data_IF_785886086273
#
_entry.id   IF_785886086273
#
_cell.length_a   1.000
_cell.length_b   1.000
_cell.length_c   1.000
_cell.angle_alpha   90.00
_cell.angle_beta   90.00
_cell.angle_gamma   90.00
#
_symmetry.space_group_name_H-M   'P 1'
#
loop_
_entity.id
_entity.type
_entity.pdbx_description
1 polymer ?
#
# COMPACT_ATOMS: atom_id res chain seq x y z
N UNK A 1 34.18 9.65 -16.30
CA UNK A 1 33.12 10.39 -16.70
C UNK A 1 31.96 9.58 -16.14
N UNK A 2 31.25 9.53 -15.24
CA UNK A 2 29.72 9.03 -15.31
C UNK A 2 29.24 8.36 -16.41
N UNK A 3 28.62 8.15 -16.78
CA UNK A 3 27.19 7.92 -17.72
C UNK A 3 26.05 8.11 -17.10
N UNK A 4 25.65 9.90 -17.66
CA UNK A 4 24.81 10.11 -17.34
C UNK A 4 23.57 9.10 -17.61
N UNK A 5 22.85 8.69 -16.19
CA UNK A 5 21.76 7.63 -16.36
C UNK A 5 20.26 7.90 -16.97
N UNK A 6 19.76 7.27 -17.48
CA UNK A 6 18.51 7.59 -18.32
C UNK A 6 17.60 8.36 -17.24
N UNK A 7 16.95 9.36 -17.39
CA UNK A 7 16.09 9.83 -16.71
C UNK A 7 14.57 9.34 -16.92
N UNK A 8 14.15 8.67 -17.53
CA UNK A 8 12.75 7.90 -17.57
C UNK A 8 13.23 6.42 -16.72
N UNK A 9 14.55 6.11 -17.29
CA UNK A 9 14.73 4.28 -16.52
C UNK A 9 14.61 4.75 -15.05
N UNK A 10 15.36 5.90 -14.33
CA UNK A 10 15.44 6.29 -13.09
C UNK A 10 14.23 6.29 -12.36
N UNK A 11 13.06 7.03 -13.25
CA UNK A 11 11.94 7.13 -12.84
C UNK A 11 10.97 6.10 -12.92
N UNK A 12 11.12 4.95 -13.65
CA UNK A 12 10.22 4.09 -13.51
C UNK A 12 10.78 2.96 -12.54
N UNK A 13 11.94 3.39 -12.41
CA UNK A 13 12.51 2.12 -11.23
C UNK A 13 12.16 2.74 -10.10
N UNK A 14 11.86 3.96 -9.62
CA UNK A 14 11.78 4.76 -8.38
C UNK A 14 10.64 4.72 -8.26
N UNK A 15 9.32 4.40 -9.54
CA UNK A 15 7.98 4.26 -8.97
C UNK A 15 7.91 2.93 -8.54
N UNK A 16 8.19 2.07 -9.31
CA UNK A 16 8.35 0.49 -8.82
C UNK A 16 9.08 0.29 -7.80
N UNK A 17 9.86 0.92 -7.08
CA UNK A 17 10.37 1.03 -6.05
C UNK A 17 9.45 1.22 -4.95
N UNK A 18 8.59 2.57 -5.42
CA UNK A 18 7.52 3.00 -4.40
C UNK A 18 6.24 2.17 -4.05
N UNK A 19 5.96 1.59 -5.39
CA UNK A 19 5.27 0.93 -5.17
C UNK A 19 5.01 -0.76 -4.78
N UNK A 20 6.09 -1.01 -4.93
CA UNK A 20 6.75 -2.55 -3.58
C UNK A 20 6.67 -1.80 -2.13
N UNK A 21 6.99 -0.72 -1.76
CA UNK A 21 6.95 0.04 -0.47
C UNK A 21 5.57 0.23 -0.18
N UNK A 22 4.66 0.74 -0.87
CA UNK A 22 3.52 0.78 -0.81
C UNK A 22 2.91 -0.44 -0.24
N UNK A 23 2.81 -1.55 -1.08
CA UNK A 23 2.63 -3.13 -0.89
C UNK A 23 3.10 -3.65 0.39
N UNK A 24 4.17 -3.74 0.74
CA UNK A 24 4.71 -3.11 1.76
C UNK A 24 3.89 -3.10 3.14
N UNK A 25 4.22 -1.69 3.28
CA UNK A 25 2.84 -0.47 3.78
C UNK A 25 1.45 -1.42 4.31
N UNK A 26 0.67 -1.43 3.40
CA UNK A 26 -0.38 -2.43 3.35
C UNK A 26 -0.60 -3.83 3.97
N UNK A 27 0.09 -4.52 3.65
CA UNK A 27 0.61 -6.09 4.39
C UNK A 27 0.48 -5.76 5.62
N UNK A 28 1.54 -4.80 6.35
CA UNK A 28 1.58 -4.30 7.58
C UNK A 28 0.54 -4.07 8.29
N UNK A 29 -0.19 -2.96 7.67
CA UNK A 29 -1.39 -2.24 7.89
C UNK A 29 -2.77 -3.73 8.16
N UNK A 30 -2.85 -4.55 7.08
CA UNK A 30 -3.53 -5.56 7.41
C UNK A 30 -3.24 -6.71 8.52
N UNK A 31 -2.10 -6.47 9.00
CA UNK A 31 -1.52 -7.92 10.00
C UNK A 31 -2.08 -6.59 11.55
N UNK A 32 -2.09 -5.05 11.24
CA UNK A 32 -2.23 -4.42 12.76
C UNK A 32 -3.66 -4.52 12.71
N UNK A 33 -4.56 -4.18 11.53
CA UNK A 33 -6.20 -4.80 11.29
C UNK A 33 -6.24 -6.23 12.24
N UNK A 34 -5.83 -7.23 11.28
CA UNK A 34 -6.24 -8.47 12.15
C UNK A 34 -6.02 -8.50 13.84
N UNK A 35 -4.87 -8.00 14.10
CA UNK A 35 -4.67 -8.00 15.31
C UNK A 35 -5.52 -6.89 16.60
N UNK A 36 -5.67 -5.78 15.56
CA UNK A 36 -7.14 -5.13 16.85
C UNK A 36 -8.73 -5.65 16.65
N UNK A 37 -8.41 -6.67 15.40
CA UNK A 37 -9.57 -7.36 15.56
C UNK A 37 -9.67 -8.30 16.24
N UNK A 38 -8.74 -9.17 16.73
CA UNK A 38 -8.64 -10.64 17.74
C UNK A 38 -9.32 -9.89 18.89
N UNK A 39 -8.04 -8.62 18.82
CA UNK A 39 -8.11 -8.02 20.31
C UNK A 39 -9.66 -7.57 20.94
N UNK A 40 -10.47 -7.17 19.88
CA UNK A 40 -11.98 -7.00 20.18
C UNK A 40 -12.57 -7.88 20.56
N UNK A 41 -12.79 -9.45 19.80
CA UNK A 41 -13.00 -10.36 19.92
C UNK A 41 -12.96 -10.56 21.18
N UNK A 42 -11.54 -10.50 21.68
CA UNK A 42 -10.93 -11.09 23.18
C UNK A 42 -11.51 -10.63 24.48
N UNK A 43 -11.53 -9.33 23.96
CA UNK A 43 -12.01 -8.44 24.91
C UNK A 43 -14.15 -8.57 25.29
N UNK A 44 -14.22 -9.13 24.08
CA UNK A 44 -15.55 -9.24 23.69
C UNK A 44 -16.08 -10.66 24.63
N UNK A 45 -15.48 -11.73 24.30
CA UNK A 45 -15.48 -12.98 24.73
C UNK A 45 -15.11 -12.88 26.14
N UNK A 46 -13.96 -12.20 26.89
CA UNK A 46 -13.90 -12.19 27.99
C UNK A 46 -14.82 -11.83 29.34
N UNK A 47 -15.73 -10.64 28.08
CA UNK A 47 -17.07 -10.30 29.04
C UNK A 47 -18.16 -10.60 28.83
N UNK A 48 -18.26 -11.76 27.89
CA UNK A 48 -19.87 -12.58 27.70
C UNK A 48 -20.00 -12.92 28.64
N UNK A 49 -19.56 -13.10 29.94
CA UNK A 49 -20.08 -13.92 31.54
C UNK A 49 -20.68 -12.96 32.35
N UNK A 50 -22.05 -12.40 32.51
CA UNK A 50 -22.09 -11.85 33.01
C UNK A 50 -22.14 -12.16 34.71
N UNK A 51 -21.92 -11.53 36.08
CA UNK A 51 -22.38 -11.85 37.17
C UNK A 51 -22.82 -12.39 37.54
N UNK A 52 -23.44 -13.44 38.51
CA UNK A 52 -24.43 -14.12 39.00
C UNK A 52 -25.08 -12.82 39.71
N UNK A 53 -26.44 -12.75 39.05
CA UNK A 53 -27.21 -11.90 39.90
C UNK A 53 -28.25 -12.45 41.33
N UNK A 54 -27.80 -12.09 42.32
CA UNK A 54 -28.83 -12.68 43.33
C UNK A 54 -30.10 -12.08 43.69
N UNK A 55 -30.97 -12.83 44.23
CA UNK A 55 -32.53 -11.92 44.82
C UNK A 55 -32.43 -11.00 45.43
N UNK A 56 -30.94 -11.36 46.43
CA UNK A 56 -30.78 -10.20 47.74
C UNK A 56 -29.41 -9.74 47.70
N UNK A 57 -28.47 -8.58 47.23
CA UNK A 57 -27.62 -8.28 46.61
C UNK A 57 -27.38 -7.03 48.00
N UNK A 58 -26.48 -7.01 48.65
CA UNK A 58 -26.25 -5.75 49.32
C UNK A 58 -25.52 -4.45 48.86
N UNK A 59 -25.63 -3.45 49.28
CA UNK A 59 -25.23 -2.45 48.69
C UNK A 59 -23.68 -2.51 48.03
N UNK A 60 -22.57 -2.66 48.64
CA UNK A 60 -21.32 -2.97 48.69
C UNK A 60 -21.50 -4.19 47.04
N UNK A 61 -22.02 -5.18 46.78
CA UNK A 61 -22.37 -5.83 45.90
C UNK A 61 -22.76 -5.18 44.31
N UNK A 62 -24.24 -4.49 44.85
CA UNK A 62 -24.52 -3.35 43.94
C UNK A 62 -23.63 -2.28 43.43
N UNK A 63 -22.75 -1.86 44.07
CA UNK A 63 -21.66 -1.05 43.67
C UNK A 63 -20.73 -1.89 43.13
N UNK A 64 -20.06 -2.73 43.46
CA UNK A 64 -19.18 -3.44 42.43
C UNK A 64 -19.52 -3.85 41.16
N UNK A 65 -21.02 -4.17 41.08
CA UNK A 65 -21.39 -4.81 39.66
C UNK A 65 -21.56 -3.41 38.73
N UNK A 66 -21.78 -2.43 39.27
CA UNK A 66 -22.31 -0.86 38.59
C UNK A 66 -20.50 -0.60 38.41
N UNK A 67 -19.36 -0.44 38.94
CA UNK A 67 -18.40 -0.47 38.53
C UNK A 67 -17.44 -1.56 37.67
N UNK A 68 -18.07 -2.62 37.76
CA UNK A 68 -17.57 -3.71 36.43
C UNK A 68 -18.36 -3.44 35.13
N UNK A 69 -19.97 -3.11 35.21
CA UNK A 69 -20.26 -2.32 34.04
C UNK A 69 -19.65 -0.98 33.08
N UNK A 70 -19.15 -0.32 34.35
CA UNK A 70 -18.78 0.38 33.61
C UNK A 70 -17.28 0.43 33.23
N UNK A 71 -15.98 -0.33 33.57
CA UNK A 71 -15.20 -0.89 33.19
C UNK A 71 -15.01 -1.89 32.22
N UNK A 72 -16.51 -2.69 32.21
CA UNK A 72 -16.39 -3.62 31.13
C UNK A 72 -16.74 -2.62 29.38
N UNK A 73 -17.88 -1.44 30.05
CA UNK A 73 -18.01 -0.47 28.94
C UNK A 73 -16.59 0.63 28.40
N UNK A 74 -16.08 0.71 29.47
CA UNK A 74 -14.58 1.53 28.77
C UNK A 74 -13.75 0.55 27.74
N UNK A 75 -13.60 -0.79 28.24
CA UNK A 75 -12.74 -1.82 27.48
C UNK A 75 -13.28 -1.76 25.92
N UNK A 76 -14.46 -2.29 26.31
CA UNK A 76 -14.96 -2.49 24.51
C UNK A 76 -14.46 -1.36 23.70
N UNK A 77 -14.93 -0.37 24.21
CA UNK A 77 -14.93 0.80 23.58
C UNK A 77 -13.24 1.57 23.11
N UNK A 78 -12.48 0.89 24.26
CA UNK A 78 -10.99 1.31 23.57
C UNK A 78 -11.20 0.34 22.66
N UNK A 79 -11.25 -0.92 22.76
CA UNK A 79 -10.79 -2.15 21.94
C UNK A 79 -11.52 -1.73 20.46
N UNK A 80 -12.36 -1.12 20.49
CA UNK A 80 -13.44 -0.63 19.20
C UNK A 80 -12.80 0.54 18.22
N UNK A 81 -12.72 1.24 19.24
CA UNK A 81 -11.63 2.45 18.52
C UNK A 81 -10.30 2.59 18.17
N UNK A 82 -9.58 1.14 18.91
CA UNK A 82 -8.26 0.82 18.01
C UNK A 82 -8.21 -0.01 16.98
N UNK A 83 -9.43 -1.29 16.90
CA UNK A 83 -10.22 -1.35 15.89
C UNK A 83 -10.34 -0.95 14.23
N UNK A 84 -11.14 0.41 14.29
CA UNK A 84 -11.91 1.65 13.73
C UNK A 84 -10.43 2.02 13.44
N UNK A 85 -9.49 2.50 14.33
CA UNK A 85 -8.34 3.25 13.48
C UNK A 85 -7.22 2.17 12.49
N UNK A 86 -7.32 1.02 12.77
CA UNK A 86 -6.63 -0.18 12.27
C UNK A 86 -7.26 -0.18 10.90
N UNK A 87 -8.70 0.12 10.86
CA UNK A 87 -9.22 -0.22 9.54
C UNK A 87 -9.39 1.14 8.60
N UNK A 88 -9.39 2.60 9.35
CA UNK A 88 -9.09 3.38 8.89
C UNK A 88 -7.30 3.27 8.05
N UNK A 89 -6.58 3.17 8.81
CA UNK A 89 -5.31 3.34 8.45
C UNK A 89 -4.92 2.30 7.34
N UNK A 90 -5.55 1.01 7.16
CA UNK A 90 -5.78 0.12 6.03
C UNK A 90 -6.41 0.73 5.18
N UNK A 91 -7.56 0.74 5.26
CA UNK A 91 -8.05 1.49 3.78
C UNK A 91 -7.01 2.96 3.17
N UNK A 92 -6.48 3.53 4.16
CA UNK A 92 -5.67 5.27 3.90
C UNK A 92 -4.07 4.07 2.83
N UNK A 93 -3.49 3.21 3.83
CA UNK A 93 -2.65 1.91 2.95
C UNK A 93 -3.30 1.19 1.57
N UNK A 94 -4.39 1.25 1.53
CA UNK A 94 -5.03 0.65 0.05
C UNK A 94 -4.94 1.50 -0.85
N UNK A 95 -5.46 2.57 -0.57
CA UNK A 95 -5.67 3.78 -1.57
C UNK A 95 -3.97 4.34 -1.91
N UNK A 96 -2.66 4.76 -1.05
CA UNK A 96 -1.48 4.95 -1.41
C UNK A 96 -0.80 3.62 -1.94
N UNK A 97 -1.35 2.38 -1.76
CA UNK A 97 -1.06 1.10 -2.75
C UNK A 97 -1.22 1.38 -4.53
N UNK A 98 -2.76 1.27 -4.24
CA UNK A 98 -3.60 1.67 -5.39
C UNK A 98 -2.91 3.30 -6.54
N UNK A 99 -2.38 4.59 -5.80
CA UNK A 99 -2.34 5.34 -6.23
C UNK A 99 -0.88 5.01 -6.92
N UNK A 100 0.39 4.56 -6.39
CA UNK A 100 1.59 3.52 -6.61
C UNK A 100 1.56 2.63 -7.65
N UNK A 101 0.37 1.79 -7.99
CA UNK A 101 0.53 0.74 -8.95
C UNK A 101 0.14 1.51 -10.36
N UNK A 102 -0.88 2.69 -10.06
CA UNK A 102 -2.08 3.37 -11.37
C UNK A 102 0.08 4.66 -11.98
N UNK A 103 0.99 4.94 -10.59
CA UNK A 103 1.96 5.83 -11.17
C UNK A 103 3.02 4.80 -11.59
N UNK A 104 3.46 3.58 -11.65
CA UNK A 104 4.14 2.97 -11.94
C UNK A 104 3.96 2.16 -13.47
N UNK A 105 2.74 1.93 -13.59
CA UNK A 105 2.20 1.44 -14.95
C UNK A 105 2.38 2.83 -15.92
N UNK A 106 1.76 3.80 -14.89
CA UNK A 106 2.01 5.04 -16.76
C UNK A 106 3.95 5.51 -16.44
N UNK A 107 4.48 5.17 -15.72
CA UNK A 107 5.80 5.27 -15.62
C UNK A 107 6.49 4.25 -16.40
N UNK A 108 5.98 2.58 -16.52
CA UNK A 108 6.31 1.47 -17.44
C UNK A 108 6.14 1.84 -18.86
N UNK A 109 4.64 2.64 -19.11
CA UNK A 109 4.07 3.43 -20.42
C UNK A 109 4.72 4.29 -20.88
N UNK A 110 5.42 5.01 -20.65
CA UNK A 110 6.19 5.84 -20.78
C UNK A 110 7.48 5.37 -21.22
N UNK A 111 8.15 4.50 -20.47
CA UNK A 111 9.66 3.75 -20.96
C UNK A 111 9.46 3.27 -21.97
N UNK A 112 8.09 2.23 -21.97
CA UNK A 112 8.14 1.63 -23.49
C UNK A 112 7.73 2.54 -24.65
N UNK A 113 7.12 3.47 -24.68
CA UNK A 113 7.03 4.41 -25.74
C UNK A 113 8.27 4.82 -25.89
N UNK A 114 8.79 5.38 -25.00
CA UNK A 114 10.35 5.63 -25.74
C UNK A 114 11.27 5.19 -26.00
N UNK A 115 11.25 3.98 -25.71
CA UNK A 115 12.20 2.54 -26.14
C UNK A 115 11.65 2.56 -27.55
N UNK A 116 10.42 2.19 -27.98
CA UNK A 116 9.92 2.03 -29.31
C UNK A 116 10.55 3.44 -30.08
N UNK A 117 9.93 4.54 -29.82
CA UNK A 117 10.55 6.00 -30.50
C UNK A 117 12.20 6.02 -30.75
N UNK A 118 13.08 5.42 -29.76
CA UNK A 118 14.29 5.28 -30.13
C UNK A 118 14.89 4.34 -31.01
N UNK A 119 14.00 3.07 -31.10
CA UNK A 119 14.37 1.95 -31.50
C UNK A 119 13.92 2.49 -33.73
N UNK A 120 12.57 3.09 -33.31
CA UNK A 120 12.39 3.68 -34.94
C UNK A 120 13.70 4.81 -35.73
N UNK A 121 14.16 6.08 -34.21
CA UNK A 121 14.88 6.73 -34.67
C UNK A 121 16.36 6.09 -35.04
N UNK A 122 16.51 5.00 -34.55
CA UNK A 122 17.83 4.52 -35.04
C UNK A 122 17.61 3.79 -35.78
N UNK A 123 16.93 2.78 -36.17
CA UNK A 123 16.53 2.26 -37.94
C UNK A 123 16.24 2.98 -38.95
N UNK A 124 15.75 4.26 -38.76
CA UNK A 124 15.90 5.39 -39.95
C UNK A 124 17.08 6.21 -39.99
N UNK A 125 18.03 6.42 -38.89
CA UNK A 125 19.09 6.46 -39.11
C UNK A 125 20.40 5.68 -39.72
N UNK A 126 19.95 4.54 -39.59
CA UNK A 126 20.86 3.37 -40.39
C UNK A 126 20.18 3.17 -41.34
N UNK A 127 18.90 3.30 -41.59
CA UNK A 127 18.85 3.11 -43.22
C UNK A 127 19.33 4.46 -44.13
N UNK A 128 18.94 5.87 -43.54
CA UNK A 128 20.17 6.88 -44.68
C UNK A 128 21.75 6.64 -44.29
N UNK A 129 22.11 6.30 -43.57
CA UNK A 129 23.19 5.71 -43.30
C UNK A 129 23.81 5.31 -44.83
N UNK A 130 23.01 4.28 -44.61
CA UNK A 130 23.06 3.02 -46.14
C UNK A 130 22.85 3.94 -47.23
N UNK A 131 21.95 4.08 -47.50
CA UNK A 131 21.44 4.71 -48.86
C UNK A 131 22.42 6.27 -49.21
N UNK A 132 23.19 7.01 -47.99
CA UNK A 132 24.22 7.54 -48.12
C UNK A 132 25.63 7.11 -48.76
N UNK A 133 25.84 6.02 -48.33
CA UNK A 133 27.16 5.17 -48.64
C UNK A 133 26.61 4.53 -49.86
N UNK A 134 25.53 3.76 -50.31
CA UNK A 134 25.12 3.48 -51.58
C UNK A 134 25.23 4.67 -52.54
N UNK A 135 25.28 5.84 -52.39
CA UNK A 135 25.37 6.67 -53.20
C UNK A 135 26.37 6.86 -53.46
N UNK A 136 27.73 7.40 -52.64
CA UNK A 136 29.16 7.47 -52.91
C UNK A 136 29.61 6.05 -53.30
N UNK A 137 29.05 5.10 -53.44
CA UNK A 137 29.44 3.66 -53.96
C UNK A 137 29.14 3.96 -55.25
N UNK A 138 28.08 4.47 -55.76
CA UNK A 138 27.85 4.47 -57.27
C UNK A 138 28.41 6.02 -57.64
N UNK A 139 28.97 7.15 -57.22
CA UNK A 139 29.82 7.86 -57.36
C UNK A 139 31.08 7.83 -58.15
N UNK A 140 31.72 6.72 -57.60
CA UNK A 140 32.90 6.58 -57.12
C UNK A 140 33.05 5.08 -58.52
N UNK A 141 32.22 4.38 -58.97
CA UNK A 141 32.17 3.47 -59.76
C UNK A 141 31.45 3.90 -61.12
#
# INVERSE_FOLDING_TARGET
MAKQRNPFEVLHRLRSVNERRRRADLATAHLDEQRAKRLMEEVRTSLEHPPKIEERMSQLQLRALQIRGITSNEMLNMAAREYESAQKMTRSAAGAWRKAVGDADAAEKLATQRREKIAREVSASSERMLDDLMTIRRAIS
#
